data_IF_573563358124
#
_entry.id   IF_573563358124
#
_cell.length_a   1.000
_cell.length_b   1.000
_cell.length_c   1.000
_cell.angle_alpha   90.00
_cell.angle_beta   90.00
_cell.angle_gamma   90.00
#
_symmetry.space_group_name_H-M   'P 1'
#
loop_
_entity.id
_entity.type
_entity.pdbx_description
1 polymer ?
#
# COMPACT_ATOMS: atom_id res chain seq x y z
N UNK A 1 25.07 18.79 16.58
CA UNK A 1 24.66 17.64 15.31
C UNK A 1 23.23 17.88 15.31
N UNK A 2 22.77 18.66 14.07
CA UNK A 2 21.19 18.52 13.98
C UNK A 2 21.32 16.61 13.36
N UNK A 3 20.18 16.47 14.34
CA UNK A 3 19.21 15.16 13.34
C UNK A 3 18.99 15.69 12.29
N UNK A 4 19.37 15.42 11.23
CA UNK A 4 18.78 15.42 9.85
C UNK A 4 16.96 15.03 10.15
N UNK A 5 16.40 15.78 10.11
CA UNK A 5 14.92 14.71 10.36
C UNK A 5 14.67 15.27 8.56
N UNK A 6 15.06 13.70 8.35
CA UNK A 6 14.54 13.10 7.23
C UNK A 6 13.09 13.41 6.95
N UNK A 7 12.60 14.19 6.42
CA UNK A 7 10.73 14.47 6.30
C UNK A 7 10.01 13.41 6.05
N UNK A 8 8.32 13.19 6.85
CA UNK A 8 8.19 11.61 6.62
C UNK A 8 7.40 11.70 5.70
N UNK A 9 7.43 13.14 5.08
CA UNK A 9 6.71 12.80 3.33
C UNK A 9 7.48 13.19 2.19
N UNK A 10 7.38 12.68 1.47
CA UNK A 10 8.20 13.31 0.46
C UNK A 10 7.19 13.88 -0.69
N UNK A 11 8.05 14.60 -1.22
CA UNK A 11 7.29 15.66 -2.05
C UNK A 11 7.04 14.67 -3.57
N UNK A 12 6.00 14.65 -4.38
CA UNK A 12 5.65 14.09 -5.04
C UNK A 12 6.67 14.12 -6.36
N UNK A 13 7.62 15.40 -7.03
CA UNK A 13 8.53 15.66 -7.50
C UNK A 13 9.73 14.67 -7.31
N UNK A 14 10.02 13.93 -6.38
CA UNK A 14 11.23 13.24 -5.94
C UNK A 14 10.39 11.88 -5.13
N UNK A 15 8.93 11.36 -5.31
CA UNK A 15 8.63 10.31 -5.24
C UNK A 15 9.54 9.03 -5.61
N UNK A 16 9.33 9.36 -6.90
CA UNK A 16 9.83 8.20 -8.39
C UNK A 16 11.17 8.02 -7.69
N UNK A 17 12.17 8.76 -7.44
CA UNK A 17 13.84 8.31 -7.34
C UNK A 17 13.60 7.78 -5.85
N UNK A 18 12.72 8.41 -4.73
CA UNK A 18 12.73 7.66 -3.56
C UNK A 18 12.17 6.57 -3.44
N UNK A 19 11.36 5.97 -4.34
CA UNK A 19 10.83 4.57 -4.38
C UNK A 19 12.02 3.74 -5.39
N UNK A 20 12.49 4.67 -6.57
CA UNK A 20 13.64 3.48 -6.90
C UNK A 20 14.67 3.21 -5.69
N UNK A 21 15.17 3.83 -4.43
CA UNK A 21 16.19 3.75 -4.03
C UNK A 21 15.58 2.63 -2.64
N UNK A 22 15.07 2.25 -2.51
CA UNK A 22 14.02 1.19 -1.87
C UNK A 22 14.57 -0.19 -2.61
N UNK A 23 15.47 -0.42 -1.97
CA UNK A 23 15.83 -2.42 -2.23
C UNK A 23 15.10 -3.31 -2.02
N UNK A 24 15.32 -4.38 -2.67
CA UNK A 24 14.24 -5.01 -2.25
C UNK A 24 14.50 -5.93 -0.70
N UNK A 25 15.25 -5.82 0.29
CA UNK A 25 15.15 -6.08 1.79
C UNK A 25 14.42 -4.88 2.29
N UNK A 26 14.31 -3.77 1.82
CA UNK A 26 13.03 -2.67 2.63
C UNK A 26 11.76 -2.85 2.64
N UNK A 27 11.53 -4.12 1.77
CA UNK A 27 10.18 -4.49 1.21
C UNK A 27 9.82 -5.64 2.10
N UNK A 28 10.36 -6.23 2.55
CA UNK A 28 10.60 -7.04 3.62
C UNK A 28 8.83 -7.19 4.47
N UNK A 29 9.01 -5.57 5.56
CA UNK A 29 7.62 -5.25 6.33
C UNK A 29 6.22 -5.24 5.35
N UNK A 30 6.52 -4.73 3.94
CA UNK A 30 5.06 -4.97 3.51
C UNK A 30 5.16 -6.51 3.00
N UNK A 31 6.11 -7.49 2.42
CA UNK A 31 5.83 -8.49 1.52
C UNK A 31 4.97 -9.25 3.40
N UNK A 32 5.86 -9.49 4.17
CA UNK A 32 5.11 -10.13 5.35
C UNK A 32 4.02 -9.60 5.55
N UNK A 33 3.27 -8.24 5.95
CA UNK A 33 1.91 -8.30 5.74
C UNK A 33 1.19 -8.64 5.01
N UNK A 34 1.39 -8.55 3.68
CA UNK A 34 1.26 -9.59 2.22
C UNK A 34 0.63 -10.98 2.70
N UNK A 35 1.51 -11.08 3.10
CA UNK A 35 1.12 -12.89 3.77
C UNK A 35 0.53 -13.63 4.85
N UNK A 36 0.40 -12.20 5.91
CA UNK A 36 -0.50 -12.53 7.07
C UNK A 36 -1.91 -12.24 6.30
N UNK A 37 -2.01 -11.22 5.71
CA UNK A 37 -3.13 -10.90 5.41
C UNK A 37 -3.81 -12.00 3.64
N UNK A 38 -3.16 -12.66 3.07
CA UNK A 38 -3.45 -13.50 2.40
C UNK A 38 -3.65 -14.65 3.36
N UNK A 39 -2.74 -15.42 4.36
CA UNK A 39 -3.14 -16.40 5.34
C UNK A 39 -3.80 -16.12 6.14
N UNK A 40 -4.95 -14.79 6.60
CA UNK A 40 -5.75 -14.58 7.32
C UNK A 40 -7.18 -14.66 6.50
N UNK A 41 -7.19 -14.43 5.21
CA UNK A 41 -8.20 -14.54 4.36
C UNK A 41 -8.59 -15.52 3.93
N UNK A 42 -7.68 -16.67 3.96
CA UNK A 42 -8.04 -17.69 3.02
C UNK A 42 -8.22 -18.92 4.22
N UNK A 43 -7.70 -18.63 5.56
CA UNK A 43 -8.23 -19.17 6.54
C UNK A 43 -9.89 -18.99 6.56
N UNK A 44 -10.12 -17.89 7.02
CA UNK A 44 -11.50 -16.92 7.00
C UNK A 44 -12.66 -17.63 6.07
N UNK A 45 -12.46 -17.51 4.96
CA UNK A 45 -13.05 -18.10 3.93
C UNK A 45 -13.05 -19.57 3.86
N UNK A 46 -11.76 -20.49 3.99
CA UNK A 46 -11.98 -21.98 4.40
C UNK A 46 -12.81 -22.07 5.14
N UNK A 47 -12.84 -21.70 6.53
CA UNK A 47 -13.38 -22.02 7.86
C UNK A 47 -14.93 -21.83 8.01
N UNK A 48 -15.54 -20.31 6.79
CA UNK A 48 -16.43 -20.19 7.82
C UNK A 48 -17.25 -20.32 6.17
N UNK A 49 -16.93 -20.78 5.45
CA UNK A 49 -17.36 -21.07 3.66
C UNK A 49 -18.26 -20.11 3.61
N UNK A 50 -17.70 -18.30 3.48
CA UNK A 50 -18.01 -17.28 3.11
C UNK A 50 -16.59 -16.18 2.13
N UNK A 51 -17.41 -15.92 1.18
CA UNK A 51 -15.93 -15.11 0.08
C UNK A 51 -16.36 -13.45 0.76
N UNK A 52 -17.81 -12.78 1.09
CA UNK A 52 -17.61 -11.52 1.87
C UNK A 52 -17.63 -11.46 3.02
N UNK A 53 -16.58 -10.25 3.43
CA UNK A 53 -16.05 -10.12 5.03
C UNK A 53 -16.76 -9.30 5.80
N UNK A 54 -17.79 -8.45 4.89
CA UNK A 54 -17.94 -7.01 5.06
C UNK A 54 -18.85 -7.01 6.58
N UNK A 55 -19.47 -8.15 6.58
CA UNK A 55 -20.12 -8.06 7.89
C UNK A 55 -19.33 -9.16 9.05
N UNK A 56 -17.98 -8.93 8.57
CA UNK A 56 -16.69 -10.14 9.68
C UNK A 56 -15.79 -8.94 10.13
N UNK A 57 -16.30 -9.36 11.88
CA UNK A 57 -14.69 -8.62 12.80
C UNK A 57 -13.66 -9.05 11.93
N UNK A 58 -12.48 -7.71 11.81
CA UNK A 58 -11.16 -8.13 12.01
C UNK A 58 -10.47 -8.96 13.07
N UNK A 59 -11.29 -9.13 14.68
CA UNK A 59 -10.77 -9.97 15.08
C UNK A 59 -11.43 -11.29 14.83
N UNK A 60 -12.39 -11.50 14.20
CA UNK A 60 -12.55 -12.90 13.70
C UNK A 60 -11.85 -13.56 12.67
N UNK A 61 -11.55 -12.38 11.52
CA UNK A 61 -10.60 -12.67 10.29
C UNK A 61 -9.12 -13.42 11.09
N UNK A 62 -9.07 -12.25 12.54
CA UNK A 62 -7.49 -12.60 12.90
C UNK A 62 -6.38 -11.57 12.41
N UNK A 63 -7.31 -10.19 12.00
CA UNK A 63 -6.57 -9.57 11.61
C UNK A 63 -6.04 -8.17 12.77
N UNK A 64 -6.83 -8.67 14.02
CA UNK A 64 -6.58 -7.38 14.84
C UNK A 64 -5.27 -7.01 14.95
N UNK A 65 -6.01 -5.56 14.90
CA UNK A 65 -4.45 -4.50 14.87
C UNK A 65 -3.61 -4.45 13.73
N UNK A 66 -3.96 -5.03 12.43
CA UNK A 66 -3.83 -4.56 10.64
C UNK A 66 -3.70 -3.06 10.87
N UNK A 67 -4.30 -2.63 11.43
CA UNK A 67 -4.06 -0.98 10.59
C UNK A 67 -2.82 -0.24 10.88
N UNK A 68 -2.78 -1.04 12.35
CA UNK A 68 -1.41 -0.10 12.79
C UNK A 68 -0.14 -0.86 12.27
N UNK A 69 0.16 -2.18 11.86
CA UNK A 69 0.82 -3.07 10.93
C UNK A 69 1.21 -2.29 9.60
N UNK A 70 -0.22 -1.74 8.84
CA UNK A 70 0.04 -1.10 7.53
C UNK A 70 0.80 0.52 7.55
N UNK A 71 -0.09 1.33 8.85
CA UNK A 71 0.31 1.94 8.75
C UNK A 71 2.05 2.59 9.00
N UNK A 72 2.41 1.53 10.28
CA UNK A 72 3.98 1.86 10.42
C UNK A 72 4.48 1.01 9.31
N UNK A 73 4.17 0.32 8.21
CA UNK A 73 5.04 -0.06 6.99
C UNK A 73 5.25 0.86 5.81
N UNK A 74 4.30 1.79 5.66
CA UNK A 74 3.88 2.20 4.53
C UNK A 74 4.74 3.70 5.40
N UNK A 75 5.02 4.02 6.78
CA UNK A 75 5.21 5.07 7.09
C UNK A 75 7.18 4.89 6.78
N UNK A 76 7.47 3.51 7.82
CA UNK A 76 8.94 3.40 7.85
C UNK A 76 9.48 3.29 5.84
N UNK A 77 8.76 2.95 5.09
CA UNK A 77 9.08 3.09 3.55
C UNK A 77 8.97 4.37 2.96
N UNK A 78 7.91 5.54 4.07
CA UNK A 78 7.53 6.81 3.36
C UNK A 78 7.33 6.45 1.93
N UNK A 79 5.73 5.71 1.85
CA UNK A 79 5.00 5.20 0.75
C UNK A 79 4.14 6.22 0.44
N UNK A 80 3.68 7.27 1.51
CA UNK A 80 2.80 8.45 0.90
C UNK A 80 3.10 9.73 0.86
N UNK A 81 3.71 10.07 -0.87
CA UNK A 81 3.88 11.39 -1.53
C UNK A 81 3.44 12.67 -1.12
N UNK A 82 3.18 13.72 -1.14
CA UNK A 82 3.21 14.98 -0.88
C UNK A 82 2.78 15.61 -1.76
N UNK A 83 1.10 15.70 -2.01
CA UNK A 83 0.63 16.26 -3.16
C UNK A 83 -1.09 16.71 -2.52
N UNK A 84 -1.64 17.71 -3.08
CA UNK A 84 -3.11 17.85 -2.93
C UNK A 84 -4.32 16.62 -3.36
N UNK A 85 -4.21 15.86 -2.23
CA UNK A 85 -5.05 14.64 -2.45
C UNK A 85 -6.51 14.46 -2.79
N UNK A 86 -6.79 16.11 -2.16
CA UNK A 86 -8.87 15.96 -1.95
C UNK A 86 -8.97 16.38 -3.55
N UNK A 87 -8.38 17.10 -4.32
CA UNK A 87 -8.71 17.46 -5.38
C UNK A 87 -8.38 15.77 -6.52
N UNK A 88 -7.68 14.91 -6.05
CA UNK A 88 -7.64 13.79 -6.39
C UNK A 88 -8.74 12.67 -5.98
N UNK A 89 -8.92 12.71 -5.08
CA UNK A 89 -10.29 11.96 -3.95
C UNK A 89 -10.93 11.23 -5.16
N UNK A 90 -11.68 11.50 -6.18
CA UNK A 90 -12.65 11.01 -7.47
C UNK A 90 -12.00 9.90 -7.85
N UNK A 91 -10.44 10.34 -8.46
CA UNK A 91 -9.72 9.65 -8.96
C UNK A 91 -9.36 8.32 -8.42
N UNK A 92 -8.76 8.34 -7.26
CA UNK A 92 -8.29 7.17 -5.98
C UNK A 92 -9.77 6.44 -6.44
N UNK A 93 -10.80 6.96 -5.70
CA UNK A 93 -12.32 6.09 -5.46
C UNK A 93 -12.26 5.44 -7.08
N UNK A 94 -11.95 5.61 -8.12
CA UNK A 94 -12.21 4.52 -9.12
C UNK A 94 -11.60 2.98 -8.83
N UNK A 95 -10.39 3.27 -8.07
CA UNK A 95 -9.57 2.37 -8.33
C UNK A 95 -10.07 1.28 -6.92
N UNK A 96 -11.00 1.88 -6.19
CA UNK A 96 -11.90 1.85 -4.64
C UNK A 96 -12.73 0.50 -5.55
N UNK A 97 -13.46 0.55 -6.86
CA UNK A 97 -14.48 0.04 -7.56
C UNK A 97 -13.96 -0.72 -8.12
N UNK A 98 -12.58 -0.97 -8.44
CA UNK A 98 -12.28 -1.93 -9.62
C UNK A 98 -10.34 -2.12 -9.19
N UNK A 99 -10.24 -2.98 -7.99
CA UNK A 99 -8.57 -3.23 -8.17
C UNK A 99 -8.14 -3.87 -8.99
N UNK A 100 -8.66 -4.78 -10.12
CA UNK A 100 -8.05 -5.00 -11.01
C UNK A 100 -6.87 -4.12 -11.98
N UNK A 101 -7.03 -2.46 -12.18
CA UNK A 101 -6.40 -1.45 -12.43
C UNK A 101 -5.39 -1.20 -11.82
N UNK A 102 -4.96 -1.59 -10.62
CA UNK A 102 -4.14 -1.78 -9.58
C UNK A 102 -2.40 -2.27 -10.62
N UNK A 103 -2.50 -3.46 -11.45
CA UNK A 103 -1.44 -3.45 -11.34
C UNK A 103 -0.72 -3.38 -12.49
N UNK A 104 -1.11 -2.49 -13.23
CA UNK A 104 -0.52 -2.01 -14.74
C UNK A 104 0.17 -0.48 -13.90
N UNK A 105 0.08 0.04 -12.64
CA UNK A 105 0.04 1.28 -12.31
C UNK A 105 1.90 1.73 -12.00
N UNK A 106 2.49 3.07 -12.00
CA UNK A 106 3.71 3.31 -11.68
C UNK A 106 3.66 3.02 -9.97
N UNK A 107 4.51 3.58 -9.55
CA UNK A 107 4.65 3.43 -7.86
C UNK A 107 4.38 5.32 -7.07
N UNK A 108 4.32 6.00 -8.64
CA UNK A 108 3.74 7.45 -7.84
C UNK A 108 2.36 7.21 -7.74
N UNK A 109 1.78 7.07 -8.99
CA UNK A 109 0.26 6.80 -8.64
C UNK A 109 -0.40 5.49 -7.84
N UNK A 110 0.10 4.26 -7.73
CA UNK A 110 0.16 3.80 -6.87
C UNK A 110 0.28 4.19 -5.43
N UNK A 111 1.14 5.69 -4.82
CA UNK A 111 1.85 6.44 -3.95
C UNK A 111 0.73 7.20 -3.50
N UNK A 112 -0.39 8.10 -4.65
CA UNK A 112 -1.03 8.36 -4.37
C UNK A 112 -2.42 7.86 -3.70
N UNK A 113 -2.68 6.89 -4.34
CA UNK A 113 -3.75 6.06 -4.18
C UNK A 113 -3.59 5.97 -2.33
N UNK A 114 -2.39 5.27 -2.30
CA UNK A 114 -2.49 5.02 -0.75
C UNK A 114 -2.81 5.87 0.21
N UNK A 115 -1.87 7.16 -0.47
CA UNK A 115 -2.33 8.40 0.67
C UNK A 115 -3.44 8.81 0.78
N UNK A 116 -4.43 8.90 -0.67
CA UNK A 116 -5.70 9.35 -0.66
C UNK A 116 -6.77 8.16 0.70
N UNK A 117 -6.17 6.96 0.53
CA UNK A 117 -6.93 5.57 1.46
C UNK A 117 -6.60 5.95 3.13
N UNK A 118 -5.43 6.64 2.92
CA UNK A 118 -5.22 6.38 4.36
C UNK A 118 -5.57 8.00 5.25
N UNK A 119 -5.96 9.68 4.12
CA UNK A 119 -6.55 10.45 4.52
C UNK A 119 -7.76 10.28 4.66
N UNK A 120 -8.89 9.43 3.62
CA UNK A 120 -9.91 9.32 3.66
C UNK A 120 -10.93 8.73 4.83
N UNK A 121 -9.82 8.11 5.90
CA UNK A 121 -10.57 8.28 6.88
C UNK A 121 -10.87 9.47 7.66
N UNK A 122 -11.02 10.86 7.32
CA UNK A 122 -11.11 12.04 7.91
C UNK A 122 -12.49 12.33 6.98
N UNK A 123 -12.74 11.43 5.99
CA UNK A 123 -14.19 12.08 5.22
C UNK A 123 -14.64 10.79 5.67
N UNK A 124 -14.37 10.04 5.33
CA UNK A 124 -15.48 8.42 5.69
C UNK A 124 -15.87 8.01 6.90
N UNK A 125 -14.77 8.46 8.09
CA UNK A 125 -15.12 7.98 9.08
C UNK A 125 -14.05 7.00 9.55
N UNK A 126 -13.90 6.47 10.55
CA UNK A 126 -12.91 5.49 11.29
C UNK A 126 -13.07 4.25 10.50
N UNK A 127 -13.79 3.47 10.49
CA UNK A 127 -14.23 2.42 9.47
C UNK A 127 -13.53 1.75 8.39
N UNK A 128 -13.25 3.07 7.53
CA UNK A 128 -13.13 3.53 6.37
C UNK A 128 -11.85 2.19 5.70
N UNK A 129 -10.76 2.72 6.85
CA UNK A 129 -9.79 1.85 6.49
C UNK A 129 -9.58 0.09 6.54
N UNK A 130 -10.63 -0.20 7.96
CA UNK A 130 -11.51 -1.43 7.54
C UNK A 130 -11.83 -2.16 6.75
N UNK A 131 -13.05 -1.18 6.29
CA UNK A 131 -13.74 -1.69 5.36
C UNK A 131 -13.19 -2.11 3.81
N UNK A 132 -11.92 -1.25 3.99
CA UNK A 132 -11.28 -1.40 2.63
C UNK A 132 -9.99 -2.82 2.62
N UNK A 133 -9.64 -3.43 4.33
CA UNK A 133 -8.97 -4.25 4.39
C UNK A 133 -10.03 -5.55 3.98
N UNK A 134 -11.42 -5.79 4.78
CA UNK A 134 -12.03 -6.31 4.76
C UNK A 134 -12.72 -6.68 2.66
N UNK A 135 -12.86 -5.94 2.10
CA UNK A 135 -13.08 -6.00 0.38
C UNK A 135 -11.92 -6.30 0.13
N UNK A 136 -10.73 -6.79 0.67
CA UNK A 136 -9.53 -6.84 -0.04
C UNK A 136 -8.49 -5.71 -0.90
N UNK A 137 -8.97 -4.59 -0.55
CA UNK A 137 -8.80 -3.51 -1.70
C UNK A 137 -6.94 -3.46 -0.98
N UNK A 138 -6.86 -3.39 -0.05
CA UNK A 138 -5.36 -2.53 0.72
C UNK A 138 -5.06 -3.52 0.29
N UNK A 139 -4.82 -5.17 0.51
CA UNK A 139 -4.29 -6.09 0.02
C UNK A 139 -3.67 -6.11 -1.48
N UNK A 140 -4.40 -6.05 -2.47
CA UNK A 140 -4.15 -5.84 -3.67
C UNK A 140 -3.43 -4.33 -3.82
N UNK A 141 -3.58 -3.34 -3.46
CA UNK A 141 -2.87 -1.99 -3.59
C UNK A 141 -1.20 -2.08 -3.25
N UNK A 142 -1.46 -3.37 -1.94
CA UNK A 142 0.01 -3.64 -1.03
C UNK A 142 0.70 -4.22 -2.14
N UNK A 143 0.03 -5.37 -2.75
CA UNK A 143 0.62 -6.10 -3.95
C UNK A 143 0.89 -5.76 -5.34
N UNK A 144 0.21 -4.52 -5.41
CA UNK A 144 0.76 -3.52 -6.85
C UNK A 144 1.78 -3.01 -6.29
N UNK A 145 1.73 -1.99 -5.23
CA UNK A 145 3.20 -1.49 -4.48
C UNK A 145 4.11 -2.41 -4.63
N UNK A 146 3.91 -3.54 -4.03
CA UNK A 146 5.90 -4.51 -4.42
C UNK A 146 5.99 -4.81 -5.41
N UNK A 147 5.29 -5.04 -6.22
CA UNK A 147 5.02 -5.37 -7.82
C UNK A 147 6.19 -4.39 -8.17
N UNK A 148 5.58 -3.29 -8.38
CA UNK A 148 5.82 -2.16 -9.45
C UNK A 148 7.13 -1.76 -8.95
N UNK A 149 7.51 -1.39 -7.28
CA UNK A 149 8.70 -0.99 -6.78
C UNK A 149 9.69 -2.45 -7.02
N UNK A 150 9.61 -3.78 -7.57
CA UNK A 150 10.30 -4.74 -7.96
C UNK A 150 10.93 -4.80 -9.43
N UNK A 151 9.47 -3.75 -10.15
CA UNK A 151 10.33 -4.33 -11.51
C UNK A 151 11.04 -2.99 -11.64
N UNK A 152 11.09 -2.09 -10.92
CA UNK A 152 12.00 -1.03 -11.16
C UNK A 152 13.44 -1.61 -10.77
N UNK A 153 13.60 -2.15 -9.89
CA UNK A 153 14.31 -2.80 -9.28
C UNK A 153 15.61 -3.33 -10.35
N UNK A 154 14.43 -4.48 -10.89
CA UNK A 154 15.02 -5.16 -12.12
C UNK A 154 15.91 -4.29 -13.44
N UNK A 155 14.53 -3.14 -13.99
CA UNK A 155 15.66 -2.37 -14.43
C UNK A 155 16.49 -1.77 -14.40
N UNK A 156 17.15 -1.06 -13.29
CA UNK A 156 17.76 -0.53 -12.61
C UNK A 156 19.04 -1.13 -12.79
N UNK A 157 19.26 -2.56 -13.09
CA UNK A 157 20.21 -3.62 -12.90
C UNK A 157 20.48 -3.76 -14.51
N UNK A 158 19.50 -3.44 -14.77
CA UNK A 158 20.09 -3.75 -16.87
C UNK A 158 20.36 -2.40 -17.39
N UNK A 159 20.30 -1.78 -16.95
CA UNK A 159 20.53 -0.33 -17.62
C UNK A 159 21.90 -0.01 -16.55
N UNK A 160 22.65 -0.65 -15.68
CA UNK A 160 24.00 -0.45 -15.16
C UNK A 160 25.14 -1.39 -16.05
N UNK A 161 24.33 -2.30 -16.69
CA UNK A 161 25.29 -3.43 -17.29
C UNK A 161 26.06 -2.98 -18.41
N UNK A 162 25.42 -1.63 -19.04
CA UNK A 162 25.77 -1.45 -20.29
C UNK A 162 26.75 -0.12 -20.69
N UNK A 163 27.48 0.18 -19.05
CA UNK A 163 28.43 1.04 -19.04
C UNK A 163 30.06 0.42 -19.03
N UNK A 164 30.52 -0.25 -19.67
CA UNK A 164 32.08 -0.41 -19.60
C UNK A 164 32.33 -0.90 -21.20
#
# INVERSE_FOLDING_TARGET
MLKDQTPLFIPIGNFSDHCNSLDGRKLLPLINLIQEMELRFYKTEKFLGIHDLSDTTLNTIGLNGIHVKILDAVLKLRLVPLFDWLSWKTEAERYYQDPSLLRGLDTVTLGKIMTVLLRSQTIYGPTFLESKIKDKFVLFLLKAIVHSLDQTNISGYLTSDIVD
#
